data_IF_944518464992
#
_entry.id   IF_944518464992
#
_cell.length_a   1.000
_cell.length_b   1.000
_cell.length_c   1.000
_cell.angle_alpha   90.00
_cell.angle_beta   90.00
_cell.angle_gamma   90.00
#
_symmetry.space_group_name_H-M   'P 1'
#
loop_
_entity.id
_entity.type
_entity.pdbx_description
1 polymer ?
#
# COMPACT_ATOMS: atom_id res chain seq x y z
N UNK A 1 -2.34 -22.26 -7.64
CA UNK A 1 -2.26 -21.12 -8.99
C UNK A 1 -0.97 -20.37 -8.38
N UNK A 2 0.55 -20.33 -8.83
CA UNK A 2 1.10 -19.26 -7.94
C UNK A 2 1.16 -17.40 -8.54
N UNK A 3 1.25 -16.94 -7.93
CA UNK A 3 1.03 -15.68 -8.36
C UNK A 3 1.85 -15.15 -9.68
N UNK A 4 3.05 -15.50 -9.69
CA UNK A 4 3.91 -15.29 -10.66
C UNK A 4 3.23 -15.83 -12.36
N UNK A 5 2.83 -17.10 -11.89
CA UNK A 5 1.77 -17.75 -13.14
C UNK A 5 0.46 -16.73 -12.97
N UNK A 6 -0.36 -16.43 -12.44
CA UNK A 6 -1.49 -15.89 -12.31
C UNK A 6 -1.45 -14.21 -13.40
N UNK A 7 -0.12 -13.34 -13.45
CA UNK A 7 0.35 -12.33 -13.66
C UNK A 7 0.88 -12.81 -14.87
N UNK A 8 1.76 -13.93 -15.57
CA UNK A 8 2.10 -14.00 -17.08
C UNK A 8 0.89 -14.05 -17.37
N UNK A 9 0.03 -14.89 -17.21
CA UNK A 9 -1.21 -15.40 -18.06
C UNK A 9 -1.95 -14.38 -18.22
N UNK A 10 -2.37 -13.23 -17.26
CA UNK A 10 -2.92 -11.94 -17.31
C UNK A 10 -2.26 -10.96 -18.01
N UNK A 11 -0.77 -10.79 -18.34
CA UNK A 11 -0.25 -9.97 -18.99
C UNK A 11 0.19 -10.26 -20.44
N UNK A 12 -0.01 -11.81 -20.70
CA UNK A 12 -0.27 -12.53 -22.41
C UNK A 12 -1.97 -12.22 -22.87
N UNK A 13 -2.39 -12.18 -21.90
CA UNK A 13 -4.35 -12.32 -21.91
C UNK A 13 -4.19 -10.56 -22.38
N UNK A 14 -3.81 -9.85 -21.48
CA UNK A 14 -3.84 -8.23 -21.97
C UNK A 14 -3.22 -7.70 -23.10
N UNK A 15 -1.97 -8.35 -23.27
CA UNK A 15 -0.80 -8.08 -24.65
C UNK A 15 -1.74 -8.67 -26.12
N UNK A 16 -2.07 -9.84 -25.94
CA UNK A 16 -3.27 -9.97 -26.98
C UNK A 16 -4.01 -9.20 -27.46
N UNK A 17 -5.30 -9.11 -26.53
CA UNK A 17 -6.19 -8.49 -26.06
C UNK A 17 -6.25 -6.81 -26.70
N UNK A 18 -4.86 -6.03 -26.45
CA UNK A 18 -4.40 -4.75 -26.73
C UNK A 18 -4.01 -4.65 -28.04
N UNK A 19 -3.22 -5.82 -28.64
CA UNK A 19 -3.17 -5.80 -29.55
C UNK A 19 -3.83 -5.69 -31.01
N UNK A 20 -4.89 -6.56 -30.52
CA UNK A 20 -6.10 -6.91 -31.67
C UNK A 20 -7.09 -5.93 -31.52
N UNK A 21 -7.15 -5.12 -30.10
CA UNK A 21 -8.11 -3.51 -30.43
C UNK A 21 -6.97 -2.13 -30.27
N UNK A 22 -6.12 -2.87 -30.86
CA UNK A 22 -5.38 -1.55 -30.86
C UNK A 22 -5.95 -0.11 -31.51
N UNK A 23 -6.79 -0.05 -32.62
CA UNK A 23 -7.52 1.20 -33.11
C UNK A 23 -9.14 1.13 -32.19
N UNK A 24 -9.43 0.91 -31.22
CA UNK A 24 -10.59 1.17 -30.42
C UNK A 24 -9.92 1.47 -29.00
N UNK A 25 -10.70 2.67 -28.88
CA UNK A 25 -9.85 3.47 -27.46
C UNK A 25 -10.65 2.94 -26.61
N UNK A 26 -12.34 2.32 -26.28
CA UNK A 26 -13.28 2.02 -25.32
C UNK A 26 -12.58 0.80 -24.74
N UNK A 27 -12.71 -0.53 -25.82
CA UNK A 27 -12.04 -1.55 -25.42
C UNK A 27 -10.60 -1.11 -24.77
N UNK A 28 -9.38 -0.33 -25.02
CA UNK A 28 -8.58 -0.90 -23.96
C UNK A 28 -8.61 -0.22 -22.96
N UNK A 29 -9.52 0.90 -23.10
CA UNK A 29 -10.01 1.42 -21.55
C UNK A 29 -10.61 0.69 -20.61
N UNK A 30 -11.15 0.13 -20.95
CA UNK A 30 -11.83 -1.07 -20.19
C UNK A 30 -10.70 -2.45 -20.08
N UNK A 31 -10.20 -2.84 -20.64
CA UNK A 31 -8.59 -3.84 -20.76
C UNK A 31 -7.62 -3.18 -19.79
N UNK A 32 -7.75 -2.18 -19.87
CA UNK A 32 -6.71 -1.41 -18.89
C UNK A 32 -7.72 -1.30 -17.37
N UNK A 33 -8.72 -1.47 -16.62
CA UNK A 33 -9.45 -1.45 -15.57
C UNK A 33 -9.44 -2.66 -15.53
N UNK A 34 -9.73 -3.51 -16.44
CA UNK A 34 -10.13 -4.73 -15.76
C UNK A 34 -8.90 -5.60 -15.89
N UNK A 35 -7.30 -4.88 -16.07
CA UNK A 35 -6.30 -5.70 -16.04
C UNK A 35 -5.89 -5.53 -14.46
N UNK A 36 -6.21 -3.88 -13.96
CA UNK A 36 -5.89 -3.11 -12.82
C UNK A 36 -6.66 -4.23 -12.12
N UNK A 37 -8.03 -4.40 -11.91
CA UNK A 37 -8.73 -5.27 -10.85
C UNK A 37 -7.75 -7.03 -11.14
N UNK A 38 -8.04 -7.08 -12.22
CA UNK A 38 -7.41 -8.57 -12.02
C UNK A 38 -6.01 -8.71 -11.48
N UNK A 39 -4.91 -7.43 -11.49
CA UNK A 39 -3.85 -8.14 -11.52
C UNK A 39 -4.27 -7.93 -9.68
N UNK A 40 -4.68 -7.01 -8.84
CA UNK A 40 -5.16 -6.97 -7.12
C UNK A 40 -5.72 -7.92 -7.14
N UNK A 41 -6.58 -8.87 -7.76
CA UNK A 41 -7.94 -10.16 -7.13
C UNK A 41 -6.75 -11.15 -7.05
N UNK A 42 -5.53 -11.16 -8.20
CA UNK A 42 -4.69 -12.28 -8.20
C UNK A 42 -3.45 -12.12 -7.07
N UNK A 43 -3.80 -11.10 -6.16
CA UNK A 43 -2.61 -11.12 -4.76
C UNK A 43 -3.60 -11.44 -3.84
N UNK A 44 -4.86 -11.40 -3.99
CA UNK A 44 -5.86 -11.54 -2.80
C UNK A 44 -6.78 -13.23 -3.08
N UNK A 45 -6.42 -13.64 -4.34
CA UNK A 45 -6.79 -14.88 -4.40
C UNK A 45 -5.85 -16.15 -4.51
N UNK A 46 -4.49 -15.73 -4.47
CA UNK A 46 -3.52 -16.70 -4.59
C UNK A 46 -2.74 -17.04 -2.83
N UNK A 47 -3.16 -16.47 -1.97
CA UNK A 47 -2.73 -16.55 -0.73
C UNK A 47 -3.15 -15.42 0.35
N UNK A 48 -2.48 -15.77 1.45
CA UNK A 48 -2.53 -14.61 2.16
C UNK A 48 -1.99 -13.11 2.06
N UNK A 49 -2.37 -12.28 2.75
CA UNK A 49 -1.73 -10.71 1.76
C UNK A 49 -1.63 -10.10 3.20
N UNK A 50 -0.81 -8.87 3.52
CA UNK A 50 -0.82 -7.55 4.55
C UNK A 50 -1.31 -7.03 3.92
N UNK A 51 -2.90 -6.69 4.67
CA UNK A 51 -3.98 -5.95 4.52
C UNK A 51 -3.45 -4.64 4.68
N UNK A 52 -3.08 -3.64 5.38
CA UNK A 52 -2.30 -2.13 5.10
C UNK A 52 -1.67 -1.74 4.26
N UNK A 53 -0.62 -2.62 3.89
CA UNK A 53 0.65 -2.62 2.70
C UNK A 53 -0.32 -2.74 1.32
N UNK A 54 -1.53 -3.54 1.28
CA UNK A 54 -2.11 -3.97 0.08
C UNK A 54 -2.76 -2.76 -0.12
N UNK A 55 -3.78 -2.09 0.75
CA UNK A 55 -4.73 -1.29 0.76
C UNK A 55 -4.29 -0.16 0.03
N UNK A 56 -2.95 -0.09 1.16
CA UNK A 56 -2.02 1.15 0.80
C UNK A 56 -1.70 1.13 -0.95
N UNK A 57 -0.83 0.06 -1.05
CA UNK A 57 -0.52 0.06 -2.52
C UNK A 57 -1.62 0.01 -3.62
N UNK A 58 -2.55 -0.15 -3.61
CA UNK A 58 -4.06 -0.66 -4.48
C UNK A 58 -4.44 1.20 -4.50
N UNK A 59 -4.74 1.41 -3.58
CA UNK A 59 -4.77 3.24 -3.80
C UNK A 59 -4.02 4.17 -4.24
N UNK A 60 -2.67 3.53 -4.19
CA UNK A 60 -1.41 4.41 -5.12
C UNK A 60 -1.92 3.88 -6.46
N UNK A 61 -2.08 2.69 -6.54
CA UNK A 61 -2.05 1.80 -7.60
C UNK A 61 -3.52 1.98 -8.52
N UNK A 62 -4.21 2.59 -8.40
CA UNK A 62 -5.49 3.35 -9.05
C UNK A 62 -5.02 4.49 -9.57
N UNK A 63 -3.61 4.96 -9.43
CA UNK A 63 -3.25 6.01 -10.11
C UNK A 63 -2.57 5.48 -11.94
N UNK A 64 -2.28 4.60 -11.71
CA UNK A 64 -1.24 4.15 -12.15
C UNK A 64 -2.98 3.29 -13.77
N UNK A 65 -3.34 3.45 -13.21
CA UNK A 65 -4.92 2.59 -14.16
C UNK A 65 -5.48 3.80 -14.94
N UNK A 66 -5.48 4.98 -13.94
CA UNK A 66 -6.33 6.31 -14.64
C UNK A 66 -4.84 7.22 -15.69
N UNK A 67 -4.07 6.84 -15.26
CA UNK A 67 -2.56 7.57 -16.08
C UNK A 67 -2.62 6.71 -17.53
N UNK A 68 -3.08 5.01 -17.34
CA UNK A 68 -3.32 4.38 -18.59
C UNK A 68 -4.26 4.82 -19.62
N UNK A 69 -5.47 5.27 -18.87
CA UNK A 69 -6.89 5.47 -19.62
C UNK A 69 -6.07 6.53 -20.69
N UNK A 70 -5.49 7.28 -19.28
CA UNK A 70 -5.36 9.07 -20.12
C UNK A 70 -3.79 8.56 -21.28
N UNK A 71 -2.94 7.92 -21.20
CA UNK A 71 -1.86 7.40 -22.31
C UNK A 71 -2.75 6.49 -23.25
N UNK A 72 -3.75 5.71 -23.32
CA UNK A 72 -4.15 5.04 -24.08
C UNK A 72 -4.81 6.18 -24.84
N UNK A 73 -5.92 6.96 -24.63
CA UNK A 73 -6.61 8.12 -25.03
C UNK A 73 -5.35 9.10 -26.03
N UNK A 74 -4.24 9.31 -25.29
CA UNK A 74 -3.09 10.05 -25.76
C UNK A 74 -2.77 9.49 -27.10
N UNK A 75 -2.47 8.07 -26.88
CA UNK A 75 -1.50 7.51 -28.04
C UNK A 75 -2.65 7.15 -29.46
N UNK A 76 -4.07 6.51 -28.93
CA UNK A 76 -5.26 6.18 -30.05
C UNK A 76 -5.92 7.29 -30.55
N UNK A 77 -6.06 8.22 -30.02
CA UNK A 77 -6.82 9.39 -30.37
C UNK A 77 -6.04 10.64 -30.87
N UNK A 78 -4.99 11.32 -30.00
CA UNK A 78 -4.42 12.49 -30.20
C UNK A 78 -3.27 11.87 -31.12
N UNK A 79 -2.16 11.18 -30.61
CA UNK A 79 -0.86 11.28 -31.46
C UNK A 79 -1.16 10.96 -32.92
N UNK A 80 -2.50 10.37 -33.55
CA UNK A 80 -2.67 9.92 -35.09
C UNK A 80 -3.26 11.43 -35.68
N UNK A 81 -3.74 12.35 -34.43
CA UNK A 81 -4.24 13.91 -35.09
C UNK A 81 -3.10 15.01 -35.01
N UNK A 82 -1.87 14.99 -34.61
CA UNK A 82 -0.96 16.04 -34.46
C UNK A 82 -0.12 15.92 -36.11
N UNK A 83 0.14 16.45 -36.69
CA UNK A 83 0.81 16.84 -38.13
C UNK A 83 2.09 18.10 -38.07
N UNK A 84 1.48 18.86 -37.12
CA UNK A 84 2.42 20.08 -36.81
C UNK A 84 3.79 20.07 -36.23
N UNK A 85 4.80 20.37 -37.13
CA UNK A 85 6.08 20.35 -36.75
C UNK A 85 6.59 20.92 -35.23
N UNK A 86 5.73 22.29 -35.14
CA UNK A 86 5.70 22.77 -34.22
C UNK A 86 5.01 22.21 -32.96
N UNK A 87 4.51 21.60 -32.75
CA UNK A 87 3.87 21.25 -31.43
C UNK A 87 5.01 19.82 -31.11
N UNK A 88 6.02 19.44 -31.78
CA UNK A 88 6.85 18.20 -31.48
C UNK A 88 7.98 19.16 -29.90
N UNK A 89 7.91 20.07 -29.81
CA UNK A 89 8.33 20.14 -27.82
C UNK A 89 7.41 20.04 -27.04
N UNK A 90 5.89 20.75 -27.33
CA UNK A 90 5.30 20.61 -26.73
C UNK A 90 4.78 18.70 -26.26
N UNK A 91 5.08 17.99 -26.98
CA UNK A 91 4.47 16.39 -27.15
C UNK A 91 5.67 16.19 -26.35
N UNK A 92 7.32 16.70 -25.95
CA UNK A 92 8.00 15.68 -25.83
C UNK A 92 7.90 16.50 -23.81
N UNK A 93 7.63 17.82 -23.64
CA UNK A 93 6.67 18.17 -22.39
C UNK A 93 6.17 16.97 -21.88
N UNK A 94 4.77 17.31 -22.68
CA UNK A 94 3.74 15.54 -21.93
C UNK A 94 4.33 14.81 -22.23
N UNK A 95 5.04 13.59 -23.08
CA UNK A 95 5.32 13.09 -22.48
C UNK A 95 6.18 12.40 -21.34
N UNK A 96 7.75 13.39 -21.45
CA UNK A 96 8.24 13.66 -20.42
C UNK A 96 7.98 13.72 -18.61
N UNK A 97 6.08 14.40 -18.81
CA UNK A 97 5.25 14.41 -17.48
C UNK A 97 4.81 13.01 -17.71
N UNK A 98 4.28 12.39 -18.49
CA UNK A 98 3.67 11.12 -18.22
C UNK A 98 4.37 10.29 -17.71
N UNK A 99 5.86 10.41 -17.90
CA UNK A 99 7.07 9.15 -17.73
C UNK A 99 6.87 9.41 -16.25
N UNK A 100 7.42 10.76 -15.92
CA UNK A 100 7.70 11.16 -14.57
C UNK A 100 6.95 10.62 -13.54
N UNK A 101 5.28 10.75 -13.91
CA UNK A 101 4.14 10.33 -13.21
C UNK A 101 4.48 9.03 -13.24
N UNK A 102 4.43 7.89 -14.04
CA UNK A 102 4.85 6.55 -13.69
C UNK A 102 5.82 6.65 -12.87
N UNK A 103 6.95 6.66 -13.11
CA UNK A 103 8.49 6.76 -12.16
C UNK A 103 7.84 7.25 -10.41
N UNK A 104 6.84 8.17 -10.58
CA UNK A 104 6.72 8.83 -8.96
C UNK A 104 6.19 7.36 -8.52
N UNK A 105 4.71 7.29 -8.95
CA UNK A 105 3.81 6.27 -8.72
C UNK A 105 5.11 5.00 -8.45
N UNK A 106 6.17 4.48 -9.50
CA UNK A 106 6.54 3.38 -9.11
C UNK A 106 7.38 3.86 -7.78
N UNK A 107 8.18 5.07 -7.47
CA UNK A 107 8.48 5.41 -6.43
C UNK A 107 8.12 5.32 -5.07
N UNK A 108 6.76 5.54 -4.87
CA UNK A 108 5.94 5.60 -3.94
C UNK A 108 5.56 3.46 -3.60
N UNK A 109 5.24 3.37 -4.82
CA UNK A 109 5.37 1.82 -4.24
C UNK A 109 6.45 0.88 -3.82
N UNK A 110 7.72 1.25 -4.47
CA UNK A 110 8.92 0.84 -3.94
C UNK A 110 9.16 1.41 -2.42
N UNK A 111 9.12 2.50 -2.02
CA UNK A 111 9.34 3.20 -0.40
C UNK A 111 7.94 1.93 0.50
N UNK A 112 6.66 2.26 -0.15
CA UNK A 112 5.78 1.33 0.80
C UNK A 112 6.32 -0.25 1.02
N UNK A 113 7.01 -0.87 -0.60
CA UNK A 113 6.94 -2.42 -0.38
C UNK A 113 8.50 -2.40 0.57
N UNK A 114 9.59 -1.66 1.04
CA UNK A 114 10.79 -1.80 0.91
C UNK A 114 10.72 -1.36 2.58
N UNK A 115 10.21 -0.30 3.54
CA UNK A 115 9.81 -0.48 4.89
C UNK A 115 9.25 -1.94 5.64
N UNK A 116 8.24 -2.70 4.76
CA UNK A 116 7.28 -3.98 4.64
C UNK A 116 8.53 -4.98 5.04
N UNK A 117 9.60 -4.83 3.75
CA UNK A 117 10.71 -6.09 3.50
C UNK A 117 11.65 -5.84 4.68
N UNK A 118 11.85 -4.80 5.50
CA UNK A 118 13.11 -4.56 6.42
C UNK A 118 12.31 -4.74 7.73
N UNK A 119 10.88 -5.65 7.99
CA UNK A 119 10.41 -5.48 9.17
C UNK A 119 11.46 -6.63 9.95
N UNK A 120 11.77 -7.68 9.67
CA UNK A 120 12.53 -8.85 9.96
C UNK A 120 13.84 -8.01 10.49
N UNK A 121 14.34 -7.17 9.89
CA UNK A 121 15.72 -6.40 10.05
C UNK A 121 15.65 -5.32 11.56
N UNK A 122 13.95 -5.14 11.94
CA UNK A 122 14.17 -4.28 13.14
C UNK A 122 14.95 -4.76 14.16
N UNK A 123 15.25 -3.41 14.72
CA UNK A 123 15.46 -4.14 16.35
C UNK A 123 14.07 -4.37 17.12
N UNK A 124 14.68 -5.79 17.45
CA UNK A 124 14.03 -6.72 18.71
C UNK A 124 13.89 -6.25 19.98
N UNK A 125 12.81 -5.98 20.42
CA UNK A 125 12.76 -5.46 21.87
C UNK A 125 11.77 -6.09 22.72
N UNK A 126 12.24 -7.04 23.65
CA UNK A 126 11.13 -7.78 24.14
C UNK A 126 11.36 -7.37 25.88
N UNK A 127 12.60 -6.94 26.58
CA UNK A 127 12.81 -6.09 27.65
C UNK A 127 12.76 -5.04 27.75
N UNK A 128 12.29 -4.26 29.11
CA UNK A 128 12.70 -2.91 29.41
C UNK A 128 14.06 -2.35 29.06
N UNK A 129 15.02 -3.04 29.70
CA UNK A 129 16.44 -3.04 29.57
C UNK A 129 16.86 -2.33 27.95
N UNK A 130 16.31 -3.33 26.90
CA UNK A 130 17.01 -3.12 25.71
C UNK A 130 15.72 -2.15 25.05
N UNK A 131 14.79 -1.98 25.94
CA UNK A 131 14.05 -0.22 25.23
C UNK A 131 14.72 0.69 26.20
N UNK A 132 15.24 0.78 26.98
CA UNK A 132 16.22 1.61 27.66
C UNK A 132 16.77 1.76 26.94
N UNK A 133 18.62 0.71 26.86
CA UNK A 133 19.60 0.86 26.38
C UNK A 133 18.99 1.51 24.38
N UNK A 134 18.33 1.12 23.91
CA UNK A 134 17.95 1.79 22.48
C UNK A 134 17.15 3.28 22.46
N UNK A 135 16.80 3.53 23.25
CA UNK A 135 16.15 5.01 23.39
C UNK A 135 17.67 5.91 23.73
N UNK A 136 18.60 5.20 24.38
CA UNK A 136 19.62 6.28 24.55
C UNK A 136 20.88 5.55 23.97
N UNK A 137 20.76 5.43 22.75
CA UNK A 137 21.16 5.00 21.74
C UNK A 137 21.72 6.73 20.62
N UNK A 138 23.05 7.44 20.14
CA UNK A 138 22.62 8.65 19.49
C UNK A 138 22.40 8.60 17.88
N UNK A 139 21.89 7.14 17.43
CA UNK A 139 21.37 7.35 16.01
C UNK A 139 19.93 7.38 15.44
N UNK A 140 19.71 8.23 14.33
CA UNK A 140 18.40 8.04 13.84
C UNK A 140 17.60 6.90 14.09
N UNK A 141 16.37 7.58 14.33
CA UNK A 141 15.43 6.33 14.91
C UNK A 141 15.23 5.63 14.26
N UNK A 142 15.38 4.34 13.87
CA UNK A 142 14.92 3.15 13.41
C UNK A 142 13.33 2.39 13.99
N UNK A 143 12.56 2.60 13.16
CA UNK A 143 11.29 1.62 13.70
C UNK A 143 11.90 0.29 14.09
N UNK A 144 11.08 0.04 15.04
CA UNK A 144 11.28 -1.11 16.07
C UNK A 144 10.24 -1.97 15.80
N UNK A 145 10.65 -3.45 16.65
CA UNK A 145 9.21 -4.39 17.05
C UNK A 145 9.53 -4.57 18.58
N UNK A 146 8.25 -4.43 19.09
CA UNK A 146 8.42 -3.98 20.41
C UNK A 146 7.04 -5.54 21.01
N UNK A 147 7.60 -6.35 21.64
CA UNK A 147 7.23 -7.11 22.48
C UNK A 147 6.81 -6.97 24.05
N UNK A 148 5.60 -6.76 24.65
CA UNK A 148 4.86 -6.21 26.04
C UNK A 148 3.31 -7.18 25.93
N UNK A 149 2.91 -6.58 27.18
CA UNK A 149 1.40 -6.24 27.54
C UNK A 149 0.56 -5.10 27.10
N UNK A 150 -0.58 -5.96 26.96
CA UNK A 150 -1.79 -4.75 27.46
C UNK A 150 -2.21 -4.42 28.46
N UNK A 151 -1.95 -3.03 28.95
CA UNK A 151 -1.67 -2.80 29.81
C UNK A 151 -3.12 -3.00 31.04
N UNK A 152 -3.71 -3.52 32.07
CA UNK A 152 -4.75 -3.24 32.62
C UNK A 152 -5.14 -2.14 33.24
N UNK A 153 -4.61 -0.92 32.69
CA UNK A 153 -4.71 0.42 33.20
C UNK A 153 -5.81 0.97 32.11
N UNK A 154 -5.85 0.39 31.21
CA UNK A 154 -6.64 0.69 29.47
C UNK A 154 -7.85 0.78 30.18
N UNK A 155 -8.97 1.73 29.39
CA UNK A 155 -9.92 2.12 29.74
C UNK A 155 -10.91 0.68 28.75
N UNK A 156 -11.86 0.01 29.78
CA UNK A 156 -12.25 -1.24 29.08
C UNK A 156 -13.45 -0.28 27.62
N UNK A 157 -13.88 -0.74 26.75
CA UNK A 157 -14.82 -0.42 25.71
C UNK A 157 -16.14 -1.05 26.38
N UNK A 158 -16.71 -0.19 27.16
CA UNK A 158 -18.20 -0.29 28.10
C UNK A 158 -18.84 -1.56 28.54
N UNK A 159 -19.51 -1.93 29.48
CA UNK A 159 -19.92 -3.20 30.56
C UNK A 159 -21.16 -3.14 29.31
N UNK A 160 -22.05 -4.71 29.50
CA UNK A 160 -21.39 -5.77 30.39
C UNK A 160 -20.63 -6.80 29.61
N UNK A 161 -20.73 -6.95 28.19
CA UNK A 161 -20.27 -8.07 27.55
C UNK A 161 -18.57 -7.72 26.91
N UNK A 162 -17.85 -7.09 27.34
CA UNK A 162 -16.92 -6.99 26.80
C UNK A 162 -15.79 -6.69 28.13
N UNK A 163 -15.96 -7.56 28.95
CA UNK A 163 -14.96 -7.72 29.80
C UNK A 163 -13.57 -7.34 29.86
N UNK A 164 -12.79 -6.69 29.89
CA UNK A 164 -11.00 -6.22 29.69
C UNK A 164 -11.44 -5.99 28.02
N UNK A 165 -11.91 -5.77 27.46
CA UNK A 165 -11.82 -5.63 26.34
C UNK A 165 -11.17 -4.44 25.69
N UNK A 166 -10.67 -3.57 25.32
CA UNK A 166 -9.54 -2.34 24.87
C UNK A 166 -9.86 -1.95 24.01
N UNK A 167 -9.92 -2.80 22.82
CA UNK A 167 -9.85 -2.19 21.53
C UNK A 167 -10.50 -3.38 20.25
N UNK A 168 -11.28 -2.99 19.69
CA UNK A 168 -12.06 -3.76 18.91
C UNK A 168 -12.62 -3.29 17.31
N UNK A 169 -12.42 -4.30 16.13
CA UNK A 169 -12.96 -3.71 15.11
C UNK A 169 -13.78 -5.03 14.08
N UNK A 170 -14.44 -5.04 12.97
CA UNK A 170 -15.12 -6.07 12.59
C UNK A 170 -13.94 -6.59 11.77
N UNK A 171 -13.75 -8.02 11.59
CA UNK A 171 -12.91 -8.50 11.20
C UNK A 171 -13.17 -9.72 10.08
N UNK A 172 -14.91 -9.61 9.49
CA UNK A 172 -15.58 -10.61 8.82
C UNK A 172 -14.96 -10.76 7.68
N UNK A 173 -15.07 -11.63 7.35
CA UNK A 173 -14.34 -12.35 6.10
C UNK A 173 -15.16 -13.53 5.59
N UNK A 174 -15.43 -13.18 3.93
CA UNK A 174 -16.33 -13.87 3.15
C UNK A 174 -15.15 -14.59 2.16
N UNK A 175 -14.30 -15.47 2.38
CA UNK A 175 -13.64 -16.25 1.63
C UNK A 175 -12.13 -15.56 1.93
N UNK A 176 -11.35 -15.18 0.90
CA UNK A 176 -10.39 -14.68 1.17
C UNK A 176 -10.33 -12.86 1.28
N UNK A 177 -11.58 -12.31 0.82
CA UNK A 177 -12.30 -10.87 1.19
C UNK A 177 -12.61 -10.50 2.81
N UNK A 178 -12.00 -9.85 3.32
CA UNK A 178 -11.82 -8.80 4.34
C UNK A 178 -13.04 -7.92 4.00
N UNK A 179 -13.68 -7.72 4.63
CA UNK A 179 -15.15 -6.78 4.33
C UNK A 179 -14.77 -5.31 4.91
N UNK A 180 -14.79 -4.01 4.30
CA UNK A 180 -14.75 -2.53 5.41
C UNK A 180 -15.47 -2.56 6.44
N UNK A 181 -14.83 -2.84 7.52
CA UNK A 181 -15.71 -2.27 8.81
C UNK A 181 -16.06 -1.41 8.58
N UNK A 182 -17.58 -1.15 9.49
CA UNK A 182 -18.18 -0.05 9.38
C UNK A 182 -18.44 0.53 10.91
N UNK A 183 -17.55 -0.76 11.66
CA UNK A 183 -17.35 -0.49 13.44
C UNK A 183 -15.98 -1.10 13.97
N UNK A 184 -15.41 0.43 14.41
CA UNK A 184 -14.41 -0.03 15.03
C UNK A 184 -13.90 0.79 15.86
N UNK A 185 -13.57 0.26 17.16
CA UNK A 185 -13.54 1.12 18.76
C UNK A 185 -11.93 1.07 19.12
N UNK A 186 -11.11 2.01 18.36
CA UNK A 186 -9.43 2.20 18.61
C UNK A 186 -9.19 3.07 19.73
N UNK A 187 -8.11 2.88 20.67
CA UNK A 187 -8.26 4.39 21.56
C UNK A 187 -7.15 4.78 20.50
N UNK A 188 -6.95 5.93 20.60
CA UNK A 188 -6.06 6.96 20.26
C UNK A 188 -4.76 6.73 20.81
N UNK A 189 -4.50 6.01 21.98
CA UNK A 189 -3.04 5.20 22.67
C UNK A 189 -3.39 3.97 22.87
N UNK A 190 -2.62 3.07 23.45
CA UNK A 190 -2.18 1.91 23.75
C UNK A 190 -1.05 2.09 25.09
N UNK A 191 -1.34 1.54 26.42
CA UNK A 191 -0.46 1.61 27.44
C UNK A 191 -0.09 -0.23 27.35
N UNK A 192 1.26 -0.23 27.16
CA UNK A 192 2.16 -1.24 27.10
C UNK A 192 2.48 -1.47 28.58
N UNK A 193 2.32 -2.85 29.12
CA UNK A 193 3.24 -3.22 30.65
C UNK A 193 4.27 -4.01 29.55
N UNK A 194 5.89 -3.12 30.51
CA UNK A 194 6.95 -4.49 30.79
C UNK A 194 6.77 -4.96 31.80
N UNK A 195 7.76 -6.26 32.26
CA UNK A 195 7.84 -6.51 33.20
C UNK A 195 8.55 -5.90 34.11
N UNK A 196 8.26 -5.25 35.12
CA UNK A 196 9.06 -4.84 36.17
C UNK A 196 9.34 -3.25 36.25
N UNK A 197 8.45 -2.69 35.46
CA UNK A 197 8.50 -1.13 34.80
C UNK A 197 7.34 -0.45 34.43
N UNK A 198 7.30 0.94 34.99
CA UNK A 198 6.05 1.82 34.32
C UNK A 198 5.69 1.52 32.93
N UNK A 199 4.74 1.93 32.34
CA UNK A 199 3.69 0.71 31.15
C UNK A 199 4.58 2.37 30.38
N UNK A 200 4.59 1.52 28.50
CA UNK A 200 4.84 2.61 27.78
C UNK A 200 4.15 2.80 26.67
N UNK A 201 4.00 4.17 26.40
CA UNK A 201 3.01 4.82 25.39
C UNK A 201 3.26 4.42 23.74
N UNK A 202 1.45 3.82 23.46
CA UNK A 202 2.17 3.40 21.85
C UNK A 202 1.02 4.45 21.27
N UNK A 203 1.36 5.01 20.13
CA UNK A 203 0.11 5.84 19.25
C UNK A 203 -1.29 4.47 19.05
N UNK A 204 -2.28 5.01 18.88
CA UNK A 204 -3.17 4.15 18.11
C UNK A 204 -3.13 4.25 16.87
N UNK A 205 -3.80 2.90 16.60
CA UNK A 205 -4.14 2.37 15.36
C UNK A 205 -5.11 3.02 14.51
N UNK A 206 -4.71 3.33 12.97
CA UNK A 206 -6.14 4.41 12.41
C UNK A 206 -7.44 3.66 11.94
N UNK A 207 -6.85 2.12 11.65
CA UNK A 207 -7.99 0.70 10.95
C UNK A 207 -7.48 -0.29 11.47
N UNK A 208 -8.42 -1.17 11.55
CA UNK A 208 -8.25 -2.43 11.34
C UNK A 208 -6.87 -3.36 10.64
N UNK A 209 -7.09 -2.84 9.56
CA UNK A 209 -5.70 -3.12 8.70
C UNK A 209 -4.26 -3.30 9.40
N UNK A 210 -4.29 -2.76 10.27
CA UNK A 210 -3.08 -2.31 11.19
C UNK A 210 -2.97 -3.36 12.17
N UNK A 211 -3.42 -4.10 12.37
CA UNK A 211 -3.71 -5.53 13.30
C UNK A 211 -3.32 -6.92 12.66
N UNK A 212 -2.70 -7.64 13.59
CA UNK A 212 -2.36 -9.16 12.85
C UNK A 212 -2.88 -10.34 14.21
N UNK A 213 -3.38 -11.45 13.85
CA UNK A 213 -3.78 -12.28 14.68
C UNK A 213 -4.63 -11.99 15.96
N UNK A 214 -5.07 -10.59 15.70
CA UNK A 214 -6.44 -10.11 16.60
C UNK A 214 -7.00 -11.50 17.18
N UNK A 215 -7.16 -12.17 18.46
CA UNK A 215 -8.53 -13.29 18.55
C UNK A 215 -9.85 -12.84 18.07
N UNK A 216 -10.88 -13.57 17.88
CA UNK A 216 -12.32 -13.37 17.26
C UNK A 216 -13.04 -13.19 19.25
N UNK A 217 -13.58 -11.92 19.27
CA UNK A 217 -14.78 -11.89 20.45
C UNK A 217 -15.19 -12.64 21.16
N UNK A 218 -15.57 -14.31 20.36
CA UNK A 218 -15.77 -15.16 21.07
C UNK A 218 -17.57 -14.91 21.32
N UNK A 219 -17.97 -14.25 21.34
CA UNK A 219 -19.54 -14.14 21.81
C UNK A 219 -20.36 -13.74 20.48
N UNK A 220 -20.29 -14.39 19.36
CA UNK A 220 -21.16 -14.61 18.37
C UNK A 220 -21.17 -13.49 17.25
N UNK A 221 -20.43 -12.61 17.74
CA UNK A 221 -20.25 -11.38 16.70
C UNK A 221 -18.91 -11.69 15.83
N UNK A 222 -19.15 -10.70 14.89
CA UNK A 222 -17.66 -11.26 13.45
C UNK A 222 -16.82 -10.07 13.81
N UNK A 223 -16.51 -9.68 15.04
CA UNK A 223 -15.58 -8.58 15.78
C UNK A 223 -14.23 -9.23 15.88
N UNK A 224 -13.19 -8.97 16.09
CA UNK A 224 -11.51 -9.24 16.75
C UNK A 224 -11.57 -8.14 17.73
N UNK A 225 -10.89 -8.25 19.01
CA UNK A 225 -10.48 -7.82 19.79
C UNK A 225 -9.77 -7.83 20.45
N UNK A 226 -8.87 -6.63 21.18
CA UNK A 226 -7.47 -6.73 21.94
C UNK A 226 -8.10 -6.73 23.31
N UNK A 227 -7.50 -7.35 24.48
CA UNK A 227 -7.94 -7.63 25.84
C UNK A 227 -6.62 -7.35 26.93
N UNK A 228 -7.03 -5.82 28.04
CA UNK A 228 -5.62 -6.58 28.85
C UNK A 228 -5.23 -7.67 29.21
N UNK A 229 -3.84 -7.78 29.38
CA UNK A 229 -2.94 -8.68 29.47
C UNK A 229 -2.68 -9.22 28.11
N UNK A 230 -3.42 -9.06 26.97
CA UNK A 230 -2.67 -10.03 25.97
C UNK A 230 -1.19 -9.45 25.64
N UNK A 231 -0.73 -10.86 25.08
CA UNK A 231 0.37 -10.47 24.44
C UNK A 231 0.77 -9.76 23.24
N UNK A 232 1.63 -8.61 22.70
CA UNK A 232 1.27 -7.84 21.65
C UNK A 232 2.79 -7.65 21.21
N UNK A 233 3.01 -7.27 19.82
CA UNK A 233 4.11 -7.18 19.13
C UNK A 233 3.89 -5.84 18.52
N UNK A 234 4.21 -4.61 18.74
CA UNK A 234 3.80 -3.34 18.38
C UNK A 234 4.87 -2.67 17.30
N UNK A 235 4.75 -2.68 16.37
CA UNK A 235 5.68 -2.02 15.20
C UNK A 235 5.29 -0.53 15.13
N UNK A 236 6.57 0.23 15.71
CA UNK A 236 6.49 1.87 15.42
C UNK A 236 7.71 2.05 15.64
N UNK A 237 7.58 3.59 15.80
CA UNK A 237 8.87 4.30 15.90
C UNK A 237 9.33 4.72 17.05
N UNK A 238 10.66 4.81 17.74
CA UNK A 238 10.56 5.48 18.95
C UNK A 238 10.55 6.78 18.69
N UNK A 239 10.01 7.76 19.88
CA UNK A 239 9.17 8.88 20.15
C UNK A 239 9.66 9.28 21.24
N UNK A 240 10.79 10.21 21.85
CA UNK A 240 10.72 10.94 23.04
C UNK A 240 9.38 11.94 23.17
N UNK A 241 8.85 12.18 24.66
CA UNK A 241 8.39 13.28 24.78
C UNK A 241 6.83 12.81 24.82
N UNK A 242 6.25 11.58 24.58
CA UNK A 242 5.38 10.63 24.21
C UNK A 242 4.41 10.87 25.97
N UNK A 243 4.78 10.81 26.52
CA UNK A 243 4.45 10.57 28.19
C UNK A 243 3.98 11.91 28.72
N UNK A 244 3.35 12.11 29.65
CA UNK A 244 2.77 12.99 30.33
C UNK A 244 3.66 14.07 31.19
N UNK A 245 5.06 13.70 31.82
CA UNK A 245 5.27 14.42 33.05
C UNK A 245 4.95 13.34 33.82
N UNK A 246 4.89 11.71 34.19
CA UNK A 246 5.22 11.01 35.09
C UNK A 246 5.88 9.91 35.25
N UNK A 247 6.28 8.98 35.99
CA UNK A 247 7.33 7.98 35.95
C UNK A 247 6.99 7.05 34.50
N UNK A 248 5.94 7.16 34.03
CA UNK A 248 5.33 6.34 33.04
C UNK A 248 6.47 7.29 31.38
N UNK A 249 7.52 6.55 31.51
CA UNK A 249 8.78 7.05 30.02
C UNK A 249 8.22 8.08 29.29
N UNK A 250 9.57 9.23 29.08
CA UNK A 250 9.41 10.34 28.78
C UNK A 250 9.79 9.63 26.98
N UNK A 251 9.64 8.43 26.57
CA UNK A 251 9.62 8.04 25.25
C UNK A 251 8.50 6.56 25.41
N UNK A 252 7.89 6.96 24.01
CA UNK A 252 6.92 6.06 23.40
C UNK A 252 7.07 5.73 22.06
N UNK A 253 5.88 4.74 21.53
CA UNK A 253 6.17 4.61 20.30
C UNK A 253 5.21 5.34 19.43
N UNK A 254 6.01 6.16 18.40
CA UNK A 254 4.86 6.79 17.31
C UNK A 254 4.56 6.11 16.12
N UNK A 255 3.91 6.85 15.36
CA UNK A 255 3.68 6.32 14.14
C UNK A 255 3.56 4.76 13.77
N UNK A 256 2.84 4.16 14.71
CA UNK A 256 2.56 2.56 14.68
C UNK A 256 2.02 2.09 13.77
N UNK A 257 2.64 1.37 12.86
CA UNK A 257 2.31 0.62 11.86
C UNK A 257 1.72 -0.53 11.73
N UNK A 258 1.39 -1.50 13.07
CA UNK A 258 0.93 -2.49 13.51
C UNK A 258 0.72 -3.03 14.81
N UNK A 259 -0.09 -3.45 15.19
CA UNK A 259 0.17 -4.33 16.32
C UNK A 259 -0.77 -5.70 16.21
N UNK A 260 0.11 -6.63 16.71
CA UNK A 260 -0.11 -8.02 16.62
C UNK A 260 -0.21 -8.67 17.66
N UNK A 261 -1.05 -9.59 17.85
CA UNK A 261 -1.40 -10.32 18.91
C UNK A 261 -0.50 -11.68 18.99
N UNK A 262 0.19 -11.82 20.51
CA UNK A 262 1.25 -12.96 20.33
C UNK A 262 2.87 -12.23 21.13
N UNK A 263 3.40 -13.21 20.80
CA UNK A 263 4.78 -13.15 21.15
C UNK A 263 5.73 -12.66 19.83
N UNK A 264 7.31 -12.34 19.71
CA UNK A 264 7.86 -11.87 18.94
C UNK A 264 8.14 -13.54 18.10
N UNK A 265 8.65 -14.06 18.42
CA UNK A 265 9.00 -15.69 17.79
C UNK A 265 7.44 -15.55 16.52
N UNK A 266 6.19 -15.34 17.14
CA UNK A 266 5.00 -15.94 16.37
C UNK A 266 4.69 -14.60 15.39
N UNK A 267 4.92 -13.61 15.83
CA UNK A 267 4.88 -12.65 14.42
C UNK A 267 5.85 -12.35 13.66
N UNK A 268 7.13 -13.04 13.81
CA UNK A 268 8.03 -13.38 12.97
C UNK A 268 7.55 -14.51 12.02
N UNK A 269 7.61 -15.27 12.39
CA UNK A 269 6.69 -16.57 11.49
C UNK A 269 5.58 -16.72 10.76
N UNK A 270 4.93 -15.92 11.62
CA UNK A 270 3.49 -15.33 11.05
C UNK A 270 3.65 -14.62 9.72
N UNK A 271 3.83 -13.29 10.12
CA UNK A 271 3.69 -12.06 9.49
C UNK A 271 4.54 -11.93 8.72
N UNK A 272 5.79 -11.90 9.06
CA UNK A 272 7.16 -11.48 7.70
C UNK A 272 6.59 -12.10 6.31
N UNK A 273 6.44 -13.53 6.53
CA UNK A 273 6.61 -14.27 5.14
C UNK A 273 5.92 -13.58 4.37
N UNK A 274 4.28 -13.28 4.94
CA UNK A 274 2.61 -12.55 4.13
C UNK A 274 3.30 -11.30 3.99
N UNK A 275 3.94 -10.52 4.36
CA UNK A 275 4.44 -9.11 4.31
C UNK A 275 5.37 -8.95 2.88
N UNK A 276 6.60 -10.05 3.22
CA UNK A 276 7.71 -10.01 2.19
C UNK A 276 7.08 -10.96 0.78
N UNK A 277 5.77 -11.27 0.79
CA UNK A 277 4.91 -11.79 -0.29
C UNK A 277 4.66 -10.74 -1.17
N UNK A 278 3.45 -9.87 0.35
CA UNK A 278 2.71 -8.80 -0.38
C UNK A 278 3.70 -7.81 -0.99
N UNK A 279 4.89 -7.44 -0.05
CA UNK A 279 5.81 -6.07 -0.62
C UNK A 279 6.38 -6.76 -2.40
N UNK A 280 6.65 -8.16 -2.18
CA UNK A 280 7.28 -8.42 -3.79
C UNK A 280 5.93 -8.38 -4.77
N UNK A 281 5.28 -8.19 -4.67
CA UNK A 281 3.67 -8.67 -5.43
C UNK A 281 3.87 -6.41 -5.47
N UNK A 282 3.64 -5.92 -4.56
CA UNK A 282 4.15 -4.38 -4.51
C UNK A 282 5.04 -3.48 -5.53
N UNK A 283 5.95 -4.05 -5.31
CA UNK A 283 7.43 -3.95 -6.06
C UNK A 283 7.36 -4.70 -7.69
N UNK A 284 6.18 -5.67 -8.01
CA UNK A 284 6.32 -5.69 -9.07
C UNK A 284 5.20 -4.92 -9.83
N UNK A 285 4.27 -4.16 -9.32
CA UNK A 285 3.55 -2.99 -9.44
C UNK A 285 4.20 -2.11 -9.66
N UNK A 286 5.20 -1.67 -8.83
CA UNK A 286 6.56 -0.77 -9.21
C UNK A 286 7.02 -0.89 -10.42
N UNK A 287 7.67 -2.03 -11.16
CA UNK A 287 8.87 -2.59 -11.80
C UNK A 287 7.97 -2.58 -12.79
N UNK A 288 6.54 -2.26 -13.09
CA UNK A 288 5.44 -2.36 -14.48
C UNK A 288 5.38 -1.00 -14.48
N UNK A 289 5.35 0.07 -13.53
CA UNK A 289 5.28 1.59 -13.72
C UNK A 289 6.56 2.13 -14.52
N UNK A 290 7.87 1.25 -13.93
CA UNK A 290 9.06 1.58 -15.00
C UNK A 290 8.94 0.82 -16.48
N UNK A 291 8.17 0.06 -16.58
CA UNK A 291 8.07 -0.84 -17.70
C UNK A 291 6.79 0.50 -18.77
N UNK A 292 6.20 1.39 -18.12
CA UNK A 292 5.34 2.02 -18.74
C UNK A 292 5.27 3.15 -19.12
N UNK A 293 6.40 3.72 -18.20
CA UNK A 293 7.20 5.11 -18.19
C UNK A 293 8.12 4.53 -19.57
N UNK A 294 8.47 3.56 -19.54
CA UNK A 294 9.98 3.13 -20.69
C UNK A 294 9.11 2.67 -21.81
N UNK A 295 8.11 2.43 -22.13
CA UNK A 295 7.11 2.48 -23.05
C UNK A 295 6.38 3.87 -23.67
N UNK A 296 6.20 4.61 -22.86
CA UNK A 296 5.78 6.04 -22.64
C UNK A 296 6.89 7.17 -23.47
N UNK A 297 8.41 7.08 -23.02
CA UNK A 297 8.98 7.48 -23.09
C UNK A 297 9.26 7.04 -25.12
N UNK A 298 9.30 5.97 -25.46
CA UNK A 298 9.74 5.26 -26.86
C UNK A 298 8.86 5.80 -27.80
N UNK A 299 7.26 5.90 -27.23
CA UNK A 299 6.38 6.14 -28.20
C UNK A 299 6.64 7.60 -28.49
N UNK A 300 6.97 8.19 -27.51
CA UNK A 300 7.12 10.04 -27.35
C UNK A 300 7.74 10.56 -28.47
N UNK A 301 9.44 9.47 -28.02
CA UNK A 301 10.82 9.58 -29.16
C UNK A 301 10.50 9.16 -30.33
N UNK A 302 9.65 8.26 -30.96
CA UNK A 302 9.02 7.84 -32.22
C UNK A 302 7.92 9.14 -32.83
N UNK A 303 6.82 9.17 -32.27
CA UNK A 303 6.58 10.61 -32.28
C UNK A 303 7.15 11.93 -32.69
N UNK A 304 8.17 12.41 -32.03
CA UNK A 304 8.98 13.64 -31.51
C UNK A 304 9.71 13.09 -33.30
N UNK A 305 10.59 12.00 -33.49
CA UNK A 305 11.02 12.41 -35.04
C UNK A 305 10.45 11.95 -35.95
N UNK A 306 9.11 11.29 -35.67
CA UNK A 306 8.02 11.72 -36.89
C UNK A 306 7.75 12.97 -37.26
N UNK A 307 7.22 13.60 -36.50
CA UNK A 307 7.42 15.13 -36.44
C UNK A 307 7.90 16.02 -36.99
N UNK A 308 9.11 15.30 -36.43
CA UNK A 308 10.43 16.62 -36.96
C UNK A 308 10.97 16.43 -38.49
N UNK A 309 10.63 15.17 -38.84
CA UNK A 309 10.98 14.46 -40.12
C UNK A 309 9.78 14.69 -41.03
N UNK A 310 8.79 14.29 -41.03
CA UNK A 310 7.47 14.42 -41.80
C UNK A 310 6.58 15.45 -41.59
N UNK A 311 6.53 16.19 -40.36
CA UNK A 311 5.60 16.76 -39.40
C UNK A 311 5.45 18.79 -40.77
N UNK A 312 4.13 18.93 -40.78
CA UNK A 312 3.93 20.37 -41.43
C UNK A 312 3.96 21.87 -41.27
N UNK A 313 4.74 22.23 -41.58
CA UNK A 313 5.04 24.12 -41.21
C UNK A 313 2.98 24.47 -40.73
N UNK A 314 2.11 23.98 -41.66
CA UNK A 314 0.97 24.26 -41.55
C UNK A 314 0.60 24.40 -40.13
N UNK A 315 -0.39 25.48 -39.75
CA UNK A 315 -0.93 25.41 -38.41
C UNK A 315 -1.92 24.48 -38.35
N UNK A 316 -2.34 24.03 -37.06
CA UNK A 316 -3.26 23.35 -37.19
C UNK A 316 -4.44 23.15 -37.12
N UNK A 317 -4.87 22.75 -38.58
CA UNK A 317 -6.65 22.72 -39.08
C UNK A 317 -7.15 22.14 -37.90
N UNK A 318 -8.02 22.27 -36.88
CA UNK A 318 -9.26 21.54 -36.69
C UNK A 318 -10.11 21.36 -37.88
N UNK A 319 -9.85 20.21 -38.41
CA UNK A 319 -11.08 19.73 -38.94
C UNK A 319 -12.04 19.02 -38.59
N UNK A 320 -12.79 20.39 -37.93
CA UNK A 320 -13.88 19.58 -37.44
C UNK A 320 -14.76 18.90 -39.04
N UNK A 321 -15.05 17.71 -38.80
CA UNK A 321 -15.15 16.58 -39.62
C UNK A 321 -16.89 17.16 -39.51
N UNK A 322 -17.31 17.79 -40.52
CA UNK A 322 -18.86 18.35 -41.03
C UNK A 322 -18.62 17.50 -42.47
N UNK A 323 -19.03 16.01 -42.34
CA UNK A 323 -19.26 15.46 -43.62
C UNK A 323 -20.22 14.05 -42.82
N UNK A 324 -21.21 13.50 -43.14
CA UNK A 324 -22.44 12.66 -43.09
C UNK A 324 -21.97 11.31 -42.97
N UNK A 325 -22.81 10.83 -42.14
CA UNK A 325 -22.75 9.39 -41.66
C UNK A 325 -22.31 7.86 -42.59
#
# INVERSE_FOLDING_TARGET
MTLILAWSVLTLIAGVLGYRWRHRVLPLCILVVCTAVALALAVMFTGEYAPDLFLRAAKIFTATALLSIVAVLLVARSLPQLVSKHDRHLLAVVFAAIVTMYLAIGGFLTIAATEELQVSTLPQVSTRDEFIALRDTPQGQPGLLLEAKIAATMTELGPPQHRGVVASYQCLTIGPLRLPASGQRLPARYLLDFPGGPPVVADGIESGDQTWAWPSSGDGSAACVLRWGDPVVVWGHLQPGMGAGGPTSYTGLTDVRMIAVGDLESFLHGYVPVAERTARAVLAWAALNGLLATAMAGIGLVTYRRLARTGTDAAPKITWRSGPR
#
